data_IF_099828927436
#
_entry.id   IF_099828927436
#
_cell.length_a   1.000
_cell.length_b   1.000
_cell.length_c   1.000
_cell.angle_alpha   90.00
_cell.angle_beta   90.00
_cell.angle_gamma   90.00
#
_symmetry.space_group_name_H-M   'P 1'
#
loop_
_entity.id
_entity.type
_entity.pdbx_description
1 polymer ?
#
# COMPACT_ATOMS: atom_id res chain seq x y z
N UNK A 1 20.46 17.63 10.71
CA UNK A 1 19.01 18.31 10.77
C UNK A 1 17.91 17.84 9.97
N UNK A 2 17.06 16.79 10.85
CA UNK A 2 15.70 16.47 10.13
C UNK A 2 15.12 17.58 9.67
N UNK A 3 14.49 17.56 8.56
CA UNK A 3 13.86 18.23 7.77
C UNK A 3 12.92 18.57 8.35
N UNK A 4 11.70 20.08 8.89
CA UNK A 4 10.57 19.71 9.77
C UNK A 4 9.35 19.41 8.51
N UNK A 5 8.45 18.41 8.85
CA UNK A 5 7.85 18.10 8.03
C UNK A 5 6.47 19.08 7.89
N UNK A 6 6.31 19.50 5.68
CA UNK A 6 5.58 20.60 6.37
C UNK A 6 3.72 20.05 6.49
N UNK A 7 3.87 20.49 8.04
CA UNK A 7 2.06 20.93 8.36
C UNK A 7 1.11 21.33 7.18
N UNK A 8 1.60 21.98 6.52
CA UNK A 8 0.47 22.54 5.79
C UNK A 8 -0.96 21.47 4.84
N UNK A 9 -0.66 20.39 4.78
CA UNK A 9 -1.23 19.84 3.69
C UNK A 9 -2.44 19.45 4.69
N UNK A 10 -3.67 19.26 3.78
CA UNK A 10 -5.35 18.89 4.22
C UNK A 10 -5.33 17.60 5.94
N UNK A 11 -4.66 16.72 5.00
CA UNK A 11 -4.19 15.52 6.30
C UNK A 11 -3.46 15.66 7.42
N UNK A 12 -2.55 16.85 7.79
CA UNK A 12 -2.32 16.97 9.11
C UNK A 12 -2.78 18.27 10.09
N UNK A 13 -3.37 17.75 11.39
CA UNK A 13 -3.64 18.73 12.40
C UNK A 13 -2.48 19.17 13.35
N UNK A 14 -2.41 20.40 13.43
CA UNK A 14 -0.93 20.39 14.06
C UNK A 14 -1.01 19.65 15.68
N UNK A 15 -2.10 19.00 16.24
CA UNK A 15 -2.07 17.84 17.03
C UNK A 15 -2.38 17.15 17.03
N UNK A 16 -1.56 16.30 16.09
CA UNK A 16 -1.70 14.53 15.45
C UNK A 16 -0.39 14.20 16.00
N UNK A 17 -1.05 12.66 17.05
CA UNK A 17 0.42 11.83 17.87
C UNK A 17 0.22 10.64 16.93
N UNK A 18 0.97 9.90 17.00
CA UNK A 18 0.94 8.75 16.25
C UNK A 18 1.65 7.85 17.11
N UNK A 19 1.35 6.82 17.84
CA UNK A 19 2.00 5.27 18.61
C UNK A 19 2.27 4.18 17.56
N UNK A 20 3.24 3.93 17.45
CA UNK A 20 3.51 3.17 16.50
C UNK A 20 4.00 1.41 17.46
N UNK A 21 3.02 0.90 17.40
CA UNK A 21 3.08 -0.65 18.57
C UNK A 21 3.19 -1.87 17.37
N UNK A 22 3.64 -2.81 18.48
CA UNK A 22 3.20 -4.32 17.93
C UNK A 22 2.42 -5.42 19.10
N UNK A 23 1.53 -5.75 18.04
CA UNK A 23 0.84 -6.23 19.10
C UNK A 23 0.85 -7.84 18.58
N UNK A 24 1.26 -8.98 19.40
CA UNK A 24 1.75 -10.12 19.91
C UNK A 24 0.38 -10.88 19.75
N UNK A 25 -0.07 -11.69 18.37
CA UNK A 25 -1.29 -12.15 18.53
C UNK A 25 -1.27 -13.51 19.42
N UNK A 26 -0.67 -13.97 19.63
CA UNK A 26 0.06 -15.43 20.46
C UNK A 26 -0.88 -15.11 22.30
N UNK A 27 0.10 -14.16 22.61
CA UNK A 27 0.48 -13.53 23.91
C UNK A 27 -0.92 -12.44 24.28
N UNK A 28 -0.72 -11.67 23.10
CA UNK A 28 -2.18 -10.53 23.32
C UNK A 28 -1.24 -9.29 24.54
N UNK A 29 0.18 -9.54 24.24
CA UNK A 29 1.14 -8.49 24.66
C UNK A 29 1.23 -7.36 23.30
N UNK A 30 1.02 -5.78 24.06
CA UNK A 30 0.99 -4.85 23.29
C UNK A 30 2.56 -3.99 23.71
N UNK A 31 3.48 -3.93 22.86
CA UNK A 31 4.84 -2.87 22.85
C UNK A 31 4.71 -2.09 22.01
N UNK A 32 4.93 -0.73 22.72
CA UNK A 32 5.15 0.36 22.06
C UNK A 32 6.63 0.49 21.42
N UNK A 33 6.38 0.74 20.28
CA UNK A 33 8.05 0.46 19.14
C UNK A 33 8.64 2.22 19.60
N UNK A 34 7.72 3.22 19.35
CA UNK A 34 8.23 4.87 18.99
C UNK A 34 6.56 5.41 19.12
N UNK A 35 6.68 6.42 20.14
CA UNK A 35 5.59 7.89 20.01
C UNK A 35 5.91 8.67 18.77
N UNK A 36 5.26 9.05 18.00
CA UNK A 36 5.39 10.66 16.92
C UNK A 36 4.51 12.01 17.33
N UNK A 37 5.30 12.85 17.38
CA UNK A 37 4.60 14.10 17.20
C UNK A 37 3.56 14.97 16.07
N UNK A 38 3.58 13.29 15.02
CA UNK A 38 3.23 13.49 13.73
C UNK A 38 2.11 12.38 13.17
N UNK A 39 1.07 12.61 12.17
CA UNK A 39 0.58 11.12 11.34
C UNK A 39 2.14 10.49 11.24
N UNK A 40 1.60 9.21 11.14
CA UNK A 40 2.09 8.14 10.60
C UNK A 40 1.16 7.18 9.87
N UNK A 41 1.02 6.41 8.93
CA UNK A 41 0.29 5.35 8.21
C UNK A 41 0.73 4.11 8.13
N UNK A 42 -0.49 3.04 7.90
CA UNK A 42 -0.15 2.05 6.95
C UNK A 42 1.36 0.84 7.31
N UNK A 43 1.87 1.46 8.58
CA UNK A 43 3.26 0.22 9.25
C UNK A 43 3.34 -0.82 8.67
N UNK A 44 4.54 -1.30 7.70
CA UNK A 44 4.41 -2.17 6.98
C UNK A 44 5.71 -3.48 7.66
N UNK A 45 5.91 -4.61 7.82
CA UNK A 45 7.00 -5.12 8.24
C UNK A 45 7.90 -5.77 6.53
N UNK A 46 9.29 -5.21 7.41
CA UNK A 46 10.32 -5.65 6.33
C UNK A 46 9.90 -7.52 6.38
N UNK A 47 10.46 -8.15 5.23
CA UNK A 47 10.54 -9.84 4.98
C UNK A 47 11.80 -10.23 6.01
N UNK A 48 12.79 -9.57 6.02
CA UNK A 48 13.54 -9.62 7.38
C UNK A 48 13.30 -9.50 8.74
N UNK A 49 12.28 -8.84 8.84
CA UNK A 49 11.55 -8.45 10.32
C UNK A 49 12.52 -7.59 10.77
N UNK A 50 13.46 -6.50 10.00
CA UNK A 50 14.36 -5.92 10.88
C UNK A 50 14.08 -4.40 10.70
N UNK A 51 12.79 -4.08 10.14
CA UNK A 51 12.39 -2.55 9.92
C UNK A 51 10.51 -2.68 9.30
N UNK A 52 10.40 -1.89 9.96
CA UNK A 52 9.08 -1.49 9.01
C UNK A 52 8.99 -0.01 8.43
N UNK A 53 8.27 0.17 7.67
CA UNK A 53 8.22 0.78 6.21
C UNK A 53 6.75 1.53 6.49
N UNK A 54 6.58 2.99 6.70
CA UNK A 54 5.18 3.67 6.77
C UNK A 54 5.32 5.07 6.13
N UNK A 55 3.94 5.90 5.64
CA UNK A 55 3.92 7.04 5.24
C UNK A 55 3.13 7.80 6.26
N UNK A 56 4.39 9.22 5.42
CA UNK A 56 3.63 10.38 6.12
C UNK A 56 3.80 11.49 5.82
N UNK A 57 3.19 12.08 5.64
CA UNK A 57 2.92 13.76 4.72
C UNK A 57 3.50 13.31 3.67
N UNK A 58 2.81 12.12 3.02
CA UNK A 58 3.07 11.94 1.22
C UNK A 58 4.41 11.00 0.88
N UNK A 59 5.05 11.19 1.94
CA UNK A 59 6.78 10.90 2.07
C UNK A 59 6.55 9.42 2.46
N UNK A 60 7.71 8.02 2.04
CA UNK A 60 7.61 6.94 2.41
C UNK A 60 9.18 7.05 3.57
N UNK A 61 8.58 6.01 4.73
CA UNK A 61 9.99 6.31 5.67
C UNK A 61 10.41 4.94 5.78
N UNK A 62 11.33 4.64 6.35
CA UNK A 62 11.97 3.33 6.97
C UNK A 62 11.90 3.36 8.83
N UNK A 63 11.24 2.77 9.51
CA UNK A 63 11.91 2.32 10.64
C UNK A 63 12.60 1.34 11.18
N UNK A 64 13.85 1.64 11.64
CA UNK A 64 14.61 0.42 12.01
C UNK A 64 14.66 0.28 13.32
N UNK A 65 14.21 -1.54 13.82
CA UNK A 65 13.73 -2.06 14.52
C UNK A 65 14.52 -1.72 15.80
N UNK A 66 16.03 -1.91 15.65
CA UNK A 66 16.98 -1.88 16.74
C UNK A 66 17.13 -0.48 16.95
N UNK A 67 17.25 0.27 16.43
CA UNK A 67 17.98 1.67 16.74
C UNK A 67 16.56 2.25 16.86
N UNK A 68 15.27 2.19 16.38
CA UNK A 68 14.17 3.24 16.80
C UNK A 68 14.77 4.23 16.09
N UNK A 69 15.52 4.51 14.73
CA UNK A 69 15.17 5.91 13.97
C UNK A 69 14.91 5.43 12.85
N UNK A 70 13.84 7.01 12.17
CA UNK A 70 13.37 6.73 11.04
C UNK A 70 14.24 7.77 9.84
N UNK A 71 14.59 6.90 8.88
CA UNK A 71 14.87 7.58 7.63
C UNK A 71 13.92 7.64 6.27
N UNK A 72 13.96 8.54 5.91
CA UNK A 72 13.11 8.93 4.79
C UNK A 72 13.78 8.24 3.11
N UNK A 73 12.94 7.37 2.59
CA UNK A 73 12.79 6.61 1.30
C UNK A 73 12.89 7.67 0.18
N UNK A 74 14.15 7.84 -0.44
CA UNK A 74 13.63 9.30 -1.46
C UNK A 74 13.26 8.63 -2.68
N UNK A 75 12.01 9.22 -3.03
CA UNK A 75 11.14 8.77 -4.08
C UNK A 75 11.37 9.60 -5.32
N UNK A 76 12.27 10.92 -5.22
CA UNK A 76 12.56 12.43 -6.16
C UNK A 76 10.82 12.59 -5.81
N UNK A 77 9.77 12.26 -7.52
CA UNK A 77 9.08 13.23 -7.36
C UNK A 77 7.62 13.30 -7.02
N UNK A 78 7.76 11.40 -6.39
CA UNK A 78 6.87 10.58 -5.58
C UNK A 78 6.61 10.98 -4.39
N UNK A 79 6.02 12.28 -3.82
CA UNK A 79 5.81 12.70 -2.71
C UNK A 79 4.70 13.16 -2.23
N UNK A 80 3.70 12.60 -2.57
CA UNK A 80 2.03 12.66 -2.41
C UNK A 80 1.52 11.21 -2.63
N UNK A 81 2.17 10.30 -1.37
CA UNK A 81 1.78 9.25 -1.65
C UNK A 81 0.55 8.88 0.14
N UNK A 82 -0.13 8.26 -0.76
CA UNK A 82 -1.47 7.97 0.77
C UNK A 82 -0.59 6.55 1.12
N UNK A 83 -1.56 5.95 1.99
CA UNK A 83 -1.57 4.67 2.81
C UNK A 83 -1.13 3.62 2.00
N UNK A 84 -1.49 3.64 1.04
CA UNK A 84 -1.41 2.13 0.44
C UNK A 84 0.45 2.33 -0.30
N UNK A 85 0.73 1.67 0.06
CA UNK A 85 1.84 0.92 -0.42
C UNK A 85 2.83 -0.41 0.64
N UNK A 86 3.25 -0.93 -0.39
CA UNK A 86 3.55 -2.26 0.10
C UNK A 86 5.51 -2.66 -0.34
N UNK A 87 6.15 -3.26 0.49
CA UNK A 87 7.21 -3.84 0.24
C UNK A 87 7.00 -4.96 -0.69
N UNK A 88 8.08 -5.26 -1.51
CA UNK A 88 8.19 -6.45 -2.79
C UNK A 88 8.43 -7.59 -1.59
N UNK A 89 8.57 -8.54 -1.93
CA UNK A 89 8.56 -9.77 -0.84
C UNK A 89 9.90 -10.05 -1.14
N UNK A 90 10.91 -10.08 -1.88
CA UNK A 90 12.01 -10.08 -1.81
C UNK A 90 13.04 -8.74 -0.83
N UNK A 91 11.89 -7.60 -0.33
CA UNK A 91 12.02 -6.44 0.58
C UNK A 91 13.69 -5.69 -0.23
N UNK A 92 13.25 -5.67 -1.37
CA UNK A 92 14.06 -4.22 -2.57
C UNK A 92 13.53 -3.63 -2.94
N UNK A 93 12.29 -2.83 -3.27
CA UNK A 93 11.62 -2.44 -3.61
C UNK A 93 10.19 -2.10 -2.42
N UNK A 94 9.68 -1.05 -3.13
CA UNK A 94 8.06 -0.66 -2.64
C UNK A 94 7.46 -0.07 -3.60
N UNK A 95 6.24 -0.45 -3.89
CA UNK A 95 5.24 0.11 -4.67
C UNK A 95 4.30 1.13 -3.58
N UNK A 96 3.78 2.34 -4.44
CA UNK A 96 3.28 3.21 -3.43
C UNK A 96 2.26 3.74 -4.88
N UNK A 97 1.24 4.14 -4.09
CA UNK A 97 -0.06 4.78 -4.61
C UNK A 97 0.21 6.63 -4.40
N UNK A 98 0.48 7.41 -5.55
CA UNK A 98 0.79 8.79 -5.09
C UNK A 98 -0.31 9.69 -6.70
N UNK A 99 -0.63 10.63 -5.96
CA UNK A 99 -1.39 11.66 -6.56
C UNK A 99 -0.63 12.10 -7.50
N UNK A 100 -0.64 12.20 -8.74
CA UNK A 100 -0.07 13.25 -9.64
C UNK A 100 -0.61 14.25 -9.65
N UNK A 101 0.38 15.68 -9.79
CA UNK A 101 0.27 17.09 -9.92
C UNK A 101 -0.93 17.67 -11.12
N UNK A 102 -1.08 16.37 -12.00
CA UNK A 102 -1.60 16.66 -12.89
C UNK A 102 -2.69 17.15 -13.29
N UNK A 103 -3.28 15.83 -12.81
CA UNK A 103 -4.91 15.66 -12.67
C UNK A 103 -5.10 15.12 -11.35
N UNK A 104 -4.65 14.81 -10.10
CA UNK A 104 -4.60 14.87 -8.65
C UNK A 104 -4.78 13.33 -8.83
N UNK A 105 -4.90 12.79 -9.45
CA UNK A 105 -5.31 11.24 -10.07
C UNK A 105 -4.17 10.02 -9.30
N UNK A 106 -4.79 9.26 -8.47
CA UNK A 106 -3.63 7.80 -7.88
C UNK A 106 -3.26 7.06 -9.01
N UNK A 107 -1.95 7.07 -8.78
CA UNK A 107 -0.87 5.86 -10.20
C UNK A 107 -0.26 4.85 -9.40
N UNK A 108 0.54 4.15 -9.51
CA UNK A 108 1.38 3.13 -8.74
C UNK A 108 2.49 3.43 -9.68
N UNK A 109 3.70 3.35 -8.71
CA UNK A 109 5.04 3.37 -8.61
C UNK A 109 5.57 2.43 -8.24
N UNK A 110 6.63 1.72 -8.55
CA UNK A 110 7.69 1.12 -7.71
C UNK A 110 8.99 2.11 -7.74
N UNK A 111 9.83 2.27 -6.50
CA UNK A 111 10.85 2.67 -6.15
C UNK A 111 12.00 1.52 -5.68
N UNK A 112 13.08 1.50 -6.12
CA UNK A 112 14.37 0.55 -5.18
C UNK A 112 13.95 1.62 -3.12
N UNK A 113 13.96 0.44 -2.65
CA UNK A 113 13.80 0.70 -1.39
C UNK A 113 15.33 1.98 -0.63
N UNK A 114 16.57 1.68 -1.67
CA UNK A 114 17.64 2.34 -1.56
C UNK A 114 17.61 3.61 -1.76
N UNK A 115 16.67 3.94 -2.14
CA UNK A 115 15.93 5.47 -2.87
C UNK A 115 16.35 5.39 -4.62
N UNK A 116 15.70 6.18 -5.11
CA UNK A 116 16.00 6.49 -6.61
C UNK A 116 14.30 6.90 -7.16
N UNK A 117 14.54 6.73 -8.86
CA UNK A 117 13.82 7.47 -9.55
C UNK A 117 12.72 6.41 -10.05
N UNK A 118 11.44 6.83 -9.48
CA UNK A 118 9.85 6.17 -9.61
C UNK A 118 9.72 5.34 -11.33
N UNK A 119 9.31 4.31 -11.32
CA UNK A 119 8.84 3.98 -12.25
C UNK A 119 7.50 3.78 -12.08
N UNK A 120 6.57 4.28 -13.21
CA UNK A 120 5.42 3.98 -13.86
C UNK A 120 4.61 2.88 -13.89
N UNK A 121 3.92 2.52 -13.12
CA UNK A 121 3.33 1.09 -13.46
C UNK A 121 2.35 1.10 -13.78
N UNK A 122 1.15 1.35 -13.52
CA UNK A 122 -0.19 1.55 -13.80
C UNK A 122 -0.63 2.97 -14.51
N UNK A 123 -0.56 3.14 -16.07
CA UNK A 123 -0.64 4.70 -16.91
C UNK A 123 -2.17 5.23 -16.78
N UNK A 124 -3.20 4.14 -16.48
CA UNK A 124 -4.33 4.66 -16.21
C UNK A 124 -4.62 4.79 -14.48
N UNK A 125 -5.41 6.21 -14.59
CA UNK A 125 -5.75 6.24 -13.18
C UNK A 125 -7.12 6.71 -12.92
N UNK A 126 -8.15 6.41 -11.54
CA UNK A 126 -7.09 6.07 -10.44
C UNK A 126 -6.97 4.80 -10.63
N UNK A 127 -5.57 4.29 -9.12
CA UNK A 127 -5.39 2.68 -9.33
C UNK A 127 -4.85 3.29 -7.80
N UNK A 128 -5.33 1.96 -6.83
CA UNK A 128 -4.62 1.96 -5.85
C UNK A 128 -4.17 0.78 -5.26
N UNK A 129 -3.01 1.03 -5.38
CA UNK A 129 -2.20 -0.43 -4.50
C UNK A 129 -2.77 -1.02 -3.20
N UNK A 130 -2.95 -2.33 -3.44
CA UNK A 130 -3.03 -2.86 -2.05
C UNK A 130 -2.00 -4.12 -2.05
N UNK A 131 -1.97 -4.91 -2.77
CA UNK A 131 -1.24 -6.36 -2.89
C UNK A 131 0.25 -6.72 -4.33
N UNK A 132 1.39 -7.16 -3.71
CA UNK A 132 2.05 -7.71 -4.36
C UNK A 132 1.90 -9.44 -4.59
N UNK A 133 2.01 -9.93 -5.55
CA UNK A 133 2.38 -11.60 -5.51
C UNK A 133 3.66 -12.15 -5.20
N UNK A 134 3.30 -13.09 -4.11
CA UNK A 134 4.71 -13.89 -3.46
C UNK A 134 5.59 -14.59 -4.20
N UNK A 135 5.78 -14.11 -5.50
CA UNK A 135 6.71 -14.39 -6.48
C UNK A 135 7.22 -13.30 -6.84
N UNK A 136 7.01 -12.03 -6.72
CA UNK A 136 7.08 -10.38 -6.83
C UNK A 136 6.88 -10.06 -8.41
N UNK A 137 5.89 -10.72 -9.30
CA UNK A 137 5.99 -10.39 -10.66
C UNK A 137 4.65 -9.63 -10.82
N UNK A 138 3.68 -9.97 -10.14
CA UNK A 138 2.16 -8.83 -10.41
C UNK A 138 1.78 -8.30 -9.41
N UNK A 139 1.46 -7.00 -9.33
CA UNK A 139 0.48 -6.60 -8.59
C UNK A 139 -0.69 -6.37 -8.47
N UNK A 140 -1.38 -6.51 -7.65
CA UNK A 140 -3.20 -6.44 -7.27
C UNK A 140 -3.53 -5.27 -6.49
N UNK A 141 -4.30 -4.39 -7.34
CA UNK A 141 -5.00 -2.89 -6.74
C UNK A 141 -6.34 -2.98 -7.15
N UNK A 142 -6.93 -1.63 -6.11
CA UNK A 142 -8.16 -1.28 -6.81
C UNK A 142 -7.99 0.27 -7.71
N UNK A 143 -9.06 -0.44 -8.66
CA UNK A 143 -8.71 0.84 -9.98
C UNK A 143 -10.18 1.20 -9.72
N UNK A 144 -10.33 2.29 -10.75
CA UNK A 144 -11.72 2.99 -11.19
C UNK A 144 -11.58 2.89 -12.81
N UNK A 145 -12.27 2.34 -13.24
CA UNK A 145 -12.93 2.12 -15.13
C UNK A 145 -13.85 2.31 -15.32
N UNK A 146 -14.26 3.14 -16.14
CA UNK A 146 -15.91 3.14 -16.56
C UNK A 146 -16.93 3.43 -15.35
N UNK A 147 -16.68 4.37 -14.08
CA UNK A 147 -17.42 4.69 -13.49
C UNK A 147 -17.41 3.48 -12.08
N UNK A 148 -16.56 2.27 -12.24
CA UNK A 148 -16.62 1.51 -11.11
C UNK A 148 -15.57 0.71 -10.49
N UNK A 149 -15.54 0.67 -9.54
CA UNK A 149 -14.36 0.27 -8.65
C UNK A 149 -14.06 -1.33 -8.81
N UNK A 150 -13.13 -1.89 -8.87
CA UNK A 150 -12.97 -3.17 -9.28
C UNK A 150 -11.46 -3.49 -8.93
N UNK A 151 -11.22 -5.00 -8.79
CA UNK A 151 -10.00 -5.53 -8.60
C UNK A 151 -9.41 -5.71 -10.01
N UNK A 152 -8.12 -5.32 -9.81
CA UNK A 152 -7.23 -5.58 -11.16
C UNK A 152 -5.75 -6.11 -10.51
N UNK A 153 -4.96 -6.35 -11.38
CA UNK A 153 -3.47 -6.98 -11.38
C UNK A 153 -2.92 -6.47 -13.01
N UNK A 154 -1.87 -6.23 -12.72
CA UNK A 154 -0.57 -5.36 -13.73
C UNK A 154 0.67 -6.34 -13.59
N UNK A 155 0.71 -6.42 -13.88
CA UNK A 155 3.11 -6.99 -14.26
C UNK A 155 3.61 -6.07 -13.58
N UNK A 156 4.82 -6.04 -12.62
CA UNK A 156 5.45 -5.26 -12.01
C UNK A 156 6.14 -4.64 -12.83
N UNK A 157 6.39 -5.41 -13.95
CA UNK A 157 7.31 -4.25 -14.55
C UNK A 157 6.40 -3.56 -16.32
N UNK A 158 4.61 -3.44 -15.69
CA UNK A 158 4.18 -2.26 -16.88
C UNK A 158 3.23 -3.82 -18.23
N UNK A 159 2.65 -3.07 -18.61
CA UNK A 159 1.86 -4.06 -19.49
C UNK A 159 0.39 -3.82 -19.64
N UNK A 160 -0.45 -4.76 -19.83
CA UNK A 160 -1.95 -4.88 -19.85
C UNK A 160 -2.44 -5.13 -18.59
N UNK A 161 -3.47 -4.11 -18.05
CA UNK A 161 -3.73 -4.86 -16.88
C UNK A 161 -5.65 -5.58 -16.99
N UNK A 162 -5.42 -6.67 -16.02
CA UNK A 162 -6.29 -7.47 -15.85
C UNK A 162 -7.23 -7.31 -14.70
N UNK A 163 -8.56 -6.70 -15.45
CA UNK A 163 -9.61 -6.79 -14.15
C UNK A 163 -10.46 -8.31 -13.81
N UNK A 164 -10.23 -8.31 -12.50
CA UNK A 164 -10.90 -9.78 -11.85
C UNK A 164 -12.20 -9.54 -11.59
N UNK A 165 -12.82 -8.17 -10.78
CA UNK A 165 -13.95 -7.94 -10.27
C UNK A 165 -15.10 -7.33 -11.57
N UNK A 166 -16.13 -7.95 -11.37
CA UNK A 166 -17.05 -7.14 -12.90
C UNK A 166 -18.48 -6.63 -11.69
N UNK A 167 -18.39 -7.04 -10.69
CA UNK A 167 -19.98 -6.79 -9.69
C UNK A 167 -20.15 -5.59 -9.47
N UNK A 168 -21.35 -5.10 -8.86
CA UNK A 168 -21.97 -3.24 -8.79
C UNK A 168 -21.54 -3.27 -7.43
N UNK A 169 -20.64 -2.09 -7.45
CA UNK A 169 -20.16 -1.40 -6.60
C UNK A 169 -18.63 -1.53 -5.87
N UNK A 170 -18.38 -0.84 -4.65
CA UNK A 170 -16.94 -0.67 -4.51
C UNK A 170 -16.72 -2.37 -4.11
N UNK A 171 -15.49 -2.52 -5.29
CA UNK A 171 -14.85 -3.95 -4.56
C UNK A 171 -12.82 -3.42 -4.92
N UNK A 172 -12.88 -3.49 -3.11
CA UNK A 172 -11.49 -3.01 -2.87
C UNK A 172 -10.64 -3.72 -2.03
N UNK A 173 -9.30 -3.50 -1.97
CA UNK A 173 -8.15 -3.76 -0.86
C UNK A 173 -7.57 -5.18 -0.95
N UNK A 174 -7.43 -5.86 -2.53
CA UNK A 174 -6.93 -6.97 -2.83
C UNK A 174 -5.63 -7.34 -2.30
N UNK A 175 -5.13 -8.59 -1.77
CA UNK A 175 -4.12 -9.08 -1.17
C UNK A 175 -3.98 -10.41 -1.45
N UNK A 176 -2.65 -10.60 -1.70
CA UNK A 176 -2.72 -12.07 -2.04
C UNK A 176 -2.11 -12.86 -0.68
N UNK A 177 -2.84 -14.46 -0.38
CA UNK A 177 -2.51 -14.98 0.19
C UNK A 177 -0.80 -15.63 0.28
N UNK A 178 -0.53 -16.03 0.91
CA UNK A 178 1.58 -15.94 1.11
C UNK A 178 1.57 -17.13 0.12
N UNK A 179 0.18 -18.52 -0.40
CA UNK A 179 0.96 -19.18 -1.68
C UNK A 179 0.69 -18.80 -2.68
N UNK A 180 -0.19 -17.38 -2.91
CA UNK A 180 -0.30 -16.78 -4.38
C UNK A 180 -1.37 -17.48 -5.11
N UNK A 181 -2.00 -18.36 -4.15
CA UNK A 181 -3.13 -19.05 -4.53
C UNK A 181 -4.15 -18.41 -4.79
N UNK A 182 -4.88 -17.56 -3.87
CA UNK A 182 -6.08 -16.75 -3.51
C UNK A 182 -5.79 -15.26 -3.46
N UNK A 183 -6.57 -14.31 -3.79
CA UNK A 183 -6.59 -12.86 -3.55
C UNK A 183 -7.68 -13.07 -2.83
N UNK A 184 -7.62 -12.49 -1.48
CA UNK A 184 -8.53 -11.53 -0.47
C UNK A 184 -8.81 -10.04 -0.94
N UNK A 185 -10.42 -9.91 -0.82
CA UNK A 185 -10.76 -8.57 -1.03
C UNK A 185 -11.79 -8.16 -0.31
N UNK A 186 -12.18 -6.82 -0.30
CA UNK A 186 -13.86 -6.93 0.30
C UNK A 186 -14.49 -5.97 -1.16
N UNK A 187 -15.89 -6.61 -0.83
CA UNK A 187 -16.68 -6.27 -1.55
C UNK A 187 -18.10 -5.73 -0.99
N UNK A 188 -18.41 -4.65 -1.74
CA UNK A 188 -20.05 -4.55 -1.23
C UNK A 188 -21.02 -5.09 -1.80
N UNK A 189 -21.20 -6.10 -2.99
CA UNK A 189 -21.84 -6.66 -3.88
C UNK A 189 -22.80 -7.58 -3.21
N UNK A 190 -22.94 -8.23 -2.10
CA UNK A 190 -23.98 -8.53 -0.90
C UNK A 190 -24.87 -7.30 -0.01
N UNK A 191 -24.49 -6.25 -0.39
CA UNK A 191 -25.50 -5.14 0.30
C UNK A 191 -24.44 -4.35 1.15
N UNK A 192 -23.51 -5.27 2.00
CA UNK A 192 -22.78 -4.23 2.97
C UNK A 192 -20.96 -5.09 2.58
N UNK A 193 -20.17 -3.99 2.68
CA UNK A 193 -18.66 -4.50 2.55
C UNK A 193 -18.41 -5.69 3.68
N UNK A 194 -18.27 -6.75 2.93
CA UNK A 194 -17.85 -7.85 3.27
C UNK A 194 -16.65 -8.73 2.92
N UNK A 195 -15.93 -9.59 3.24
CA UNK A 195 -14.72 -10.00 2.81
C UNK A 195 -14.85 -11.12 2.38
N UNK A 196 -14.30 -11.14 0.93
CA UNK A 196 -14.53 -12.22 -0.22
C UNK A 196 -12.74 -13.05 -0.43
N UNK A 197 -13.08 -13.60 -1.13
CA UNK A 197 -11.83 -14.51 -1.80
C UNK A 197 -12.06 -15.06 -2.91
N UNK A 198 -10.72 -15.22 -3.44
CA UNK A 198 -10.68 -15.52 -5.49
C UNK A 198 -9.82 -16.24 -5.62
N UNK A 199 -9.53 -17.04 -6.66
CA UNK A 199 -8.18 -17.30 -7.36
C UNK A 199 -7.60 -16.48 -7.73
N UNK A 200 -6.46 -16.64 -8.07
CA UNK A 200 -5.33 -15.30 -8.43
C UNK A 200 -5.44 -15.12 -9.91
N UNK A 201 -6.34 -15.82 -10.71
CA UNK A 201 -6.49 -15.58 -11.72
C UNK A 201 -8.23 -14.96 -12.13
N UNK A 202 -8.94 -14.58 -10.71
CA UNK A 202 -10.34 -14.54 -10.53
C UNK A 202 -11.49 -15.16 -10.64
N UNK A 203 -10.73 -16.60 -10.91
CA UNK A 203 -12.44 -17.28 -10.77
C UNK A 203 -12.79 -17.40 -9.26
N UNK A 204 -13.89 -17.83 -9.19
CA UNK A 204 -14.17 -18.76 -7.77
C UNK A 204 -14.51 -17.62 -6.71
N UNK A 205 -15.13 -16.85 -6.58
CA UNK A 205 -15.31 -15.28 -6.20
C UNK A 205 -16.50 -15.52 -4.85
N UNK A 206 -15.68 -15.57 -3.88
CA UNK A 206 -16.84 -16.42 -3.04
C UNK A 206 -16.65 -15.56 -1.14
N UNK A 207 -17.96 -15.23 -0.67
CA UNK A 207 -18.12 -14.24 0.17
C UNK A 207 -17.59 -15.27 1.52
N UNK A 208 -16.65 -15.12 2.10
CA UNK A 208 -16.59 -15.50 3.76
C UNK A 208 -16.87 -15.07 4.74
#
# INVERSE_FOLDING_TARGET
MAEKIDKSSVWYRDDDESILEVYDVETGERTILKEFDYLIEAPNWSPDGRFLTYNSDGRIFKFDLETKESCEVFTDFVTNCNNDHVLSPEGSRIAVSHGTKEDGKSRIYTVPLTGGVPRLITPLAPSYLHGWSPDGETLAYCAERNGEFDIYTIPVNGGEEKRLTDAPGLNDGPEYDSAGEYIWFNSVRSGLMQAWRMKADGSEQTQM
#
